data_IF_095287719596
#
_entry.id   IF_095287719596
#
_cell.length_a   1.000
_cell.length_b   1.000
_cell.length_c   1.000
_cell.angle_alpha   90.00
_cell.angle_beta   90.00
_cell.angle_gamma   90.00
#
_symmetry.space_group_name_H-M   'P 1'
#
loop_
_entity.id
_entity.type
_entity.pdbx_description
1 polymer ?
#
# COMPACT_ATOMS: atom_id res chain seq x y z
N UNK A 1 -19.35 -25.01 -40.27
CA UNK A 1 -17.89 -24.78 -40.52
C UNK A 1 -17.55 -24.84 -38.82
N UNK A 2 -17.42 -26.04 -38.15
CA UNK A 2 -16.72 -25.44 -36.60
C UNK A 2 -15.72 -25.19 -36.32
N UNK A 3 -15.48 -23.59 -36.00
CA UNK A 3 -13.99 -22.90 -35.69
C UNK A 3 -13.48 -23.72 -35.27
N UNK A 4 -12.05 -23.18 -35.59
CA UNK A 4 -10.65 -23.90 -34.84
C UNK A 4 -11.09 -24.16 -33.21
N UNK A 5 -11.67 -25.94 -33.17
CA UNK A 5 -11.49 -26.59 -32.05
C UNK A 5 -10.17 -26.13 -30.98
N UNK A 6 -10.84 -26.21 -29.60
CA UNK A 6 -9.90 -25.95 -28.34
C UNK A 6 -9.11 -26.18 -28.63
N UNK A 7 -8.51 -27.32 -29.38
CA UNK A 7 -7.23 -27.91 -29.47
C UNK A 7 -5.81 -26.72 -30.26
N UNK A 8 -6.76 -26.33 -31.13
CA UNK A 8 -5.84 -25.39 -32.40
C UNK A 8 -4.76 -24.34 -31.44
N UNK A 9 -6.72 -23.48 -30.35
CA UNK A 9 -6.18 -22.65 -29.48
C UNK A 9 -4.40 -22.68 -28.64
N UNK A 10 -4.77 -24.16 -28.18
CA UNK A 10 -3.73 -24.28 -26.96
C UNK A 10 -2.46 -24.60 -27.91
N UNK A 11 -2.60 -25.19 -29.16
CA UNK A 11 -1.08 -25.08 -30.04
C UNK A 11 -0.71 -23.89 -30.24
N UNK A 12 -1.53 -22.96 -30.84
CA UNK A 12 -1.13 -21.59 -30.66
C UNK A 12 -0.62 -20.73 -29.60
N UNK A 13 -1.03 -20.98 -28.80
CA UNK A 13 -0.63 -20.24 -27.56
C UNK A 13 1.04 -21.13 -27.25
N UNK A 14 1.23 -22.16 -26.73
CA UNK A 14 2.24 -22.53 -27.26
C UNK A 14 3.55 -22.40 -28.10
N UNK A 15 3.16 -22.07 -29.47
CA UNK A 15 4.13 -21.48 -30.22
C UNK A 15 4.36 -20.49 -30.36
N UNK A 16 3.28 -19.37 -29.61
CA UNK A 16 3.23 -18.12 -29.60
C UNK A 16 4.42 -17.72 -28.50
N UNK A 17 4.34 -18.55 -27.66
CA UNK A 17 4.74 -18.58 -26.53
C UNK A 17 6.42 -19.07 -26.33
N UNK A 18 6.75 -19.73 -27.72
CA UNK A 18 8.35 -20.42 -27.54
C UNK A 18 9.02 -19.50 -28.73
N UNK A 19 7.92 -18.71 -29.44
CA UNK A 19 8.05 -17.46 -30.09
C UNK A 19 8.87 -16.24 -29.51
N UNK A 20 8.33 -15.56 -28.72
CA UNK A 20 8.04 -14.54 -28.12
C UNK A 20 8.85 -14.47 -26.87
N UNK A 21 9.08 -15.88 -26.38
CA UNK A 21 9.48 -16.54 -24.95
C UNK A 21 8.32 -15.94 -23.59
N UNK A 22 8.90 -16.83 -22.61
CA UNK A 22 8.08 -16.39 -21.35
C UNK A 22 8.18 -15.08 -20.63
N UNK A 23 9.32 -14.37 -20.94
CA UNK A 23 9.99 -12.55 -20.48
C UNK A 23 8.71 -11.88 -21.25
N UNK A 24 8.82 -11.73 -22.52
CA UNK A 24 7.70 -10.99 -23.02
C UNK A 24 6.32 -11.14 -23.13
N UNK A 25 6.03 -12.16 -22.53
CA UNK A 25 4.10 -12.83 -22.45
C UNK A 25 4.08 -11.63 -20.99
N UNK A 26 4.95 -12.63 -20.05
CA UNK A 26 4.72 -11.74 -18.98
C UNK A 26 4.61 -10.36 -18.32
N UNK A 27 5.44 -9.69 -19.07
CA UNK A 27 5.74 -8.29 -18.61
C UNK A 27 4.65 -7.34 -19.41
N UNK A 28 3.89 -8.24 -20.78
CA UNK A 28 3.01 -7.50 -21.46
C UNK A 28 1.56 -8.07 -20.46
N UNK A 29 1.75 -8.55 -20.14
CA UNK A 29 0.52 -9.47 -19.39
C UNK A 29 0.07 -8.57 -17.87
N UNK A 30 1.23 -8.41 -17.55
CA UNK A 30 1.69 -7.49 -16.34
C UNK A 30 0.81 -6.15 -16.40
N UNK A 31 1.14 -5.59 -17.35
CA UNK A 31 1.00 -3.84 -17.76
C UNK A 31 -0.25 -4.17 -18.09
N UNK A 32 -1.28 -5.18 -19.08
CA UNK A 32 -2.15 -5.06 -19.35
C UNK A 32 -3.28 -5.89 -18.14
N UNK A 33 -3.06 -6.21 -17.18
CA UNK A 33 -3.66 -6.93 -15.85
C UNK A 33 -3.94 -5.61 -15.13
N UNK A 34 -3.15 -4.86 -14.83
CA UNK A 34 -2.94 -3.42 -14.30
C UNK A 34 -3.79 -2.62 -14.77
N UNK A 35 -3.76 -2.43 -15.84
CA UNK A 35 -4.88 -1.58 -16.42
C UNK A 35 -6.05 -1.94 -16.37
N UNK A 36 -6.37 -3.30 -16.77
CA UNK A 36 -7.64 -3.97 -16.99
C UNK A 36 -7.91 -4.34 -15.61
N UNK A 37 -7.38 -4.18 -14.19
CA UNK A 37 -7.37 -3.90 -13.00
C UNK A 37 -8.14 -2.88 -12.58
N UNK A 38 -7.37 -1.59 -12.64
CA UNK A 38 -7.90 -0.46 -12.80
C UNK A 38 -8.92 0.41 -13.40
N UNK A 39 -8.99 -0.38 -14.28
CA UNK A 39 -10.65 -0.04 -15.28
C UNK A 39 -12.09 -0.80 -14.45
N UNK A 40 -11.44 -2.20 -13.93
CA UNK A 40 -12.81 -2.60 -13.17
C UNK A 40 -12.88 -1.94 -11.86
N UNK A 41 -11.52 -1.73 -11.28
CA UNK A 41 -11.66 -1.52 -9.92
C UNK A 41 -12.75 0.29 -9.86
N UNK A 42 -12.12 1.06 -10.94
CA UNK A 42 -12.46 2.69 -11.46
C UNK A 42 -14.14 2.60 -11.73
N UNK A 43 -14.74 1.09 -12.87
CA UNK A 43 -16.13 1.34 -12.74
C UNK A 43 -16.71 0.32 -11.50
N UNK A 44 -16.04 -0.27 -10.59
CA UNK A 44 -16.73 -1.43 -9.76
C UNK A 44 -16.67 -0.13 -8.22
N UNK A 45 -16.29 1.04 -7.99
CA UNK A 45 -15.78 1.69 -7.08
C UNK A 45 -16.83 2.46 -5.98
N UNK A 46 -17.81 1.55 -6.81
CA UNK A 46 -19.30 1.93 -5.81
C UNK A 46 -19.33 1.01 -4.87
N UNK A 47 -18.70 -0.05 -4.91
CA UNK A 47 -18.87 -1.31 -3.91
C UNK A 47 -17.97 -1.79 -2.90
N UNK A 48 -16.65 -1.46 -3.92
CA UNK A 48 -14.86 -1.82 -3.41
C UNK A 48 -14.35 -1.41 -2.52
N UNK A 49 -14.94 0.20 -1.90
CA UNK A 49 -14.20 0.77 -1.20
C UNK A 49 -13.98 0.26 0.40
N UNK A 50 -14.37 -0.68 0.80
CA UNK A 50 -14.13 -1.57 1.90
C UNK A 50 -13.13 -3.00 1.68
N UNK A 51 -12.02 -3.02 0.96
CA UNK A 51 -11.63 -4.46 0.53
C UNK A 51 -9.94 -4.56 0.11
N UNK A 52 -9.69 -2.77 0.61
CA UNK A 52 -8.10 -2.54 0.71
C UNK A 52 -7.73 -2.39 2.13
N UNK A 53 -7.78 -3.59 2.81
CA UNK A 53 -6.91 -3.90 3.43
C UNK A 53 -5.24 -4.76 2.89
N UNK A 54 -4.45 -4.49 3.12
CA UNK A 54 -2.86 -5.24 2.65
C UNK A 54 -2.91 -5.87 3.25
N UNK A 55 -2.89 -7.36 2.45
CA UNK A 55 -2.40 -8.49 3.14
C UNK A 55 -1.05 -8.22 3.88
N UNK A 56 -1.29 -8.69 5.14
CA UNK A 56 0.27 -8.42 6.30
C UNK A 56 1.40 -9.33 5.41
N UNK A 57 1.76 -8.88 4.83
CA UNK A 57 3.48 -9.97 4.52
C UNK A 57 4.11 -9.66 5.38
N UNK A 58 4.65 -10.15 6.18
CA UNK A 58 5.25 -11.02 6.77
C UNK A 58 6.87 -10.27 7.16
N UNK A 59 6.44 -9.01 7.63
CA UNK A 59 7.98 -8.48 8.28
C UNK A 59 8.59 -8.79 9.20
N UNK A 60 9.18 -9.78 9.13
CA UNK A 60 10.20 -10.64 10.42
C UNK A 60 11.02 -9.42 10.93
N UNK A 61 10.68 -8.30 11.69
CA UNK A 61 11.17 -7.68 12.74
C UNK A 61 10.82 -8.30 13.77
N UNK A 62 11.81 -8.61 14.52
CA UNK A 62 11.01 -8.56 15.97
C UNK A 62 11.52 -6.87 16.82
N UNK A 63 10.38 -6.38 16.51
CA UNK A 63 10.88 -5.45 17.90
C UNK A 63 10.74 -5.58 19.43
N UNK A 64 11.79 -5.67 19.56
CA UNK A 64 12.21 -6.18 21.28
C UNK A 64 11.17 -4.87 21.79
N UNK A 65 10.02 -5.24 22.45
CA UNK A 65 9.29 -4.31 23.22
C UNK A 65 9.71 -5.12 24.61
N UNK A 66 11.07 -4.65 25.34
CA UNK A 66 11.04 -4.90 26.41
C UNK A 66 10.54 -3.22 27.15
N UNK A 67 9.01 -3.93 27.98
CA UNK A 67 8.90 -2.69 28.52
C UNK A 67 9.46 -2.30 29.86
N UNK A 68 10.70 -1.13 29.48
CA UNK A 68 11.06 -0.72 30.53
C UNK A 68 10.46 -0.37 31.98
N UNK A 69 10.54 -0.76 32.95
CA UNK A 69 9.35 -0.60 34.27
C UNK A 69 9.23 1.15 34.59
N UNK A 70 8.09 1.41 35.27
CA UNK A 70 8.14 2.91 35.51
C UNK A 70 8.69 3.48 35.79
N UNK A 71 10.11 4.54 35.70
CA UNK A 71 10.70 5.37 36.48
C UNK A 71 9.92 6.26 36.85
N UNK A 72 9.04 6.13 37.96
CA UNK A 72 8.44 7.22 38.63
C UNK A 72 8.95 9.12 38.44
N UNK A 73 8.60 9.70 37.68
CA UNK A 73 9.14 11.06 37.18
C UNK A 73 7.64 12.21 37.74
N UNK A 74 8.23 13.01 38.83
CA UNK A 74 7.27 13.74 39.54
C UNK A 74 6.38 14.89 38.53
N UNK A 75 5.07 15.11 38.82
CA UNK A 75 4.35 15.82 38.16
C UNK A 75 4.68 17.36 37.87
N UNK A 76 5.68 17.51 36.47
CA UNK A 76 6.14 18.92 36.64
C UNK A 76 5.21 19.74 35.89
N UNK A 77 4.81 20.77 37.03
CA UNK A 77 3.67 21.50 36.95
C UNK A 77 4.24 22.86 35.47
N UNK A 78 3.76 23.53 34.89
CA UNK A 78 3.93 24.40 33.78
C UNK A 78 4.45 25.46 34.35
N UNK A 79 5.66 26.18 34.18
CA UNK A 79 5.81 27.56 34.47
C UNK A 79 4.98 28.74 34.78
N UNK A 80 5.34 29.30 35.08
CA UNK A 80 4.23 30.56 35.68
C UNK A 80 4.88 31.92 34.28
N UNK A 81 3.72 32.28 34.22
CA UNK A 81 3.92 33.69 33.22
C UNK A 81 4.82 34.81 33.66
N UNK A 82 5.45 35.56 32.51
CA UNK A 82 6.44 35.95 33.23
C UNK A 82 5.87 37.67 33.66
N UNK A 83 6.06 38.49 34.73
CA UNK A 83 5.60 39.40 34.86
C UNK A 83 5.55 40.51 33.85
N UNK A 84 4.37 41.71 33.98
CA UNK A 84 3.96 42.30 32.95
C UNK A 84 5.32 43.62 33.71
N UNK A 85 5.86 44.19 32.52
CA UNK A 85 6.48 45.51 32.74
C UNK A 85 5.94 46.11 33.23
N UNK A 86 6.24 46.67 34.65
CA UNK A 86 5.39 47.69 35.58
C UNK A 86 6.94 48.86 35.52
N UNK A 87 6.89 49.55 34.31
CA UNK A 87 8.13 50.58 34.38
C UNK A 87 7.42 51.78 33.25
N UNK A 88 6.37 52.30 33.37
CA UNK A 88 5.93 53.45 33.49
C UNK A 88 5.11 54.33 34.62
N UNK A 89 5.88 55.34 35.81
CA UNK A 89 5.42 56.24 35.92
C UNK A 89 6.86 56.94 35.94
N UNK A 90 6.55 58.10 35.27
CA UNK A 90 7.25 59.27 35.93
C UNK A 90 6.63 60.68 35.40
N UNK A 91 6.70 61.62 36.49
CA UNK A 91 5.77 62.86 36.89
C UNK A 91 6.10 63.66 35.91
#
# INVERSE_FOLDING_TARGET
MGGFSLWHWLVVIILVMLLFGRGRISDLMGDLGKGLKSFKEGMGDEEAAKRQEPPRSIENRPIDVTPQPPRAQEPVTPPPPPPADDTTPRP
#
